data_IF_101414921527
#
_entry.id   IF_101414921527
#
_cell.length_a   1.000
_cell.length_b   1.000
_cell.length_c   1.000
_cell.angle_alpha   90.00
_cell.angle_beta   90.00
_cell.angle_gamma   90.00
#
_symmetry.space_group_name_H-M   'P 1'
#
loop_
_entity.id
_entity.type
_entity.pdbx_description
1 polymer ?
#
# COMPACT_ATOMS: atom_id res chain seq x y z
N UNK A 1 -8.15 6.66 9.72
CA UNK A 1 -8.99 8.07 9.58
C UNK A 1 -8.65 9.35 9.97
N UNK A 2 -8.91 10.41 9.59
CA UNK A 2 -8.43 12.02 10.44
C UNK A 2 -9.22 12.26 10.73
N UNK A 3 -9.30 12.32 11.91
CA UNK A 3 -10.89 13.19 12.87
C UNK A 3 -10.42 14.52 12.55
N UNK A 4 -11.84 15.45 12.86
CA UNK A 4 -11.71 16.80 12.74
C UNK A 4 -10.50 17.72 13.20
N UNK A 5 -9.77 18.39 12.00
CA UNK A 5 -9.20 19.08 12.62
C UNK A 5 -7.44 18.42 12.95
N UNK A 6 -7.71 16.93 12.57
CA UNK A 6 -6.69 16.12 12.97
C UNK A 6 -5.74 16.15 11.71
N UNK A 7 -4.54 15.88 12.26
CA UNK A 7 -3.06 15.35 11.44
C UNK A 7 -2.33 14.07 11.14
N UNK A 8 -2.32 13.23 10.74
CA UNK A 8 -1.37 12.19 10.51
C UNK A 8 -1.34 11.82 9.26
N UNK A 9 0.48 11.41 9.59
CA UNK A 9 1.30 10.76 8.82
C UNK A 9 1.57 9.37 9.49
N UNK A 10 1.06 8.75 7.96
CA UNK A 10 1.62 7.19 8.17
C UNK A 10 2.35 6.48 6.66
N UNK A 11 3.22 5.54 6.95
CA UNK A 11 4.33 5.30 6.38
C UNK A 11 3.56 3.79 6.39
N UNK A 12 3.41 2.97 4.78
CA UNK A 12 3.28 1.65 4.70
C UNK A 12 4.40 1.13 3.88
N UNK A 13 5.23 0.43 4.40
CA UNK A 13 6.09 -0.63 4.26
C UNK A 13 5.88 -2.09 4.05
N UNK A 14 6.63 -2.44 2.57
CA UNK A 14 6.74 -4.10 2.90
C UNK A 14 7.41 -4.69 2.04
N UNK A 15 8.24 -5.59 2.31
CA UNK A 15 9.69 -6.36 1.31
C UNK A 15 9.04 -7.90 1.18
N UNK A 16 9.17 -8.45 0.28
CA UNK A 16 9.16 -9.44 -0.42
C UNK A 16 10.64 -10.48 -0.49
N UNK A 17 10.54 -11.78 0.10
CA UNK A 17 11.86 -12.33 -0.06
C UNK A 17 11.58 -12.94 -1.38
N UNK A 18 12.76 -13.25 -2.16
CA UNK A 18 12.67 -14.08 -3.58
C UNK A 18 12.21 -15.09 -3.12
N UNK A 19 11.03 -15.72 -4.00
CA UNK A 19 10.68 -17.13 -4.09
C UNK A 19 10.23 -17.55 -5.34
N UNK A 20 10.60 -18.75 -5.89
CA UNK A 20 10.31 -19.45 -7.35
C UNK A 20 8.78 -19.14 -8.04
N UNK A 21 7.86 -19.26 -6.78
CA UNK A 21 6.59 -19.60 -7.01
C UNK A 21 6.19 -17.87 -7.03
N UNK A 22 5.11 -17.45 -7.96
CA UNK A 22 4.53 -15.75 -8.25
C UNK A 22 3.18 -16.14 -6.49
N UNK A 23 3.95 -14.61 -6.07
CA UNK A 23 3.21 -14.62 -5.38
C UNK A 23 1.60 -13.78 -5.21
N UNK A 24 0.91 -13.82 -4.34
CA UNK A 24 0.02 -12.48 -4.62
C UNK A 24 0.04 -11.82 -3.26
N UNK A 25 -0.09 -10.81 -3.63
CA UNK A 25 -0.25 -9.75 -2.87
C UNK A 25 -1.30 -9.06 -2.77
N UNK A 26 -2.42 -8.89 -1.78
CA UNK A 26 -3.98 -8.05 -2.70
C UNK A 26 -4.29 -7.62 -1.19
N UNK A 27 -4.24 -6.15 -1.21
CA UNK A 27 -4.46 -5.15 0.18
C UNK A 27 -5.90 -4.24 -0.23
N UNK A 28 -6.39 -3.99 0.46
CA UNK A 28 -7.21 -2.71 0.78
C UNK A 28 -7.28 -1.26 1.78
N UNK A 29 -7.63 -0.35 1.01
CA UNK A 29 -6.62 0.60 1.87
C UNK A 29 -7.93 1.48 1.93
N UNK A 30 -8.42 2.08 3.17
CA UNK A 30 -9.61 2.96 3.00
C UNK A 30 -9.00 4.31 4.31
N UNK A 31 -8.65 5.58 3.39
CA UNK A 31 -8.37 6.70 4.21
C UNK A 31 -9.64 7.51 4.09
N UNK A 32 -10.38 7.92 5.47
CA UNK A 32 -11.22 8.75 5.47
C UNK A 32 -10.82 10.06 6.69
N UNK A 33 -10.62 11.51 5.46
CA UNK A 33 -10.50 12.66 6.50
C UNK A 33 -12.03 13.44 6.34
N UNK A 34 -11.85 13.70 7.69
CA UNK A 34 -13.13 14.86 8.18
C UNK A 34 -12.63 16.42 7.84
N UNK A 35 -13.08 16.93 8.43
CA UNK A 35 -13.70 18.54 8.15
C UNK A 35 -12.05 19.35 9.00
N UNK A 36 -11.36 19.79 7.73
CA UNK A 36 -9.90 21.00 8.37
C UNK A 36 -8.75 19.91 8.63
N UNK A 37 -9.00 18.63 8.41
CA UNK A 37 -7.95 16.94 8.65
C UNK A 37 -7.31 16.69 7.02
N UNK A 38 -5.92 16.35 8.05
CA UNK A 38 -4.87 15.90 6.47
C UNK A 38 -4.23 14.83 7.00
N UNK A 39 -4.45 13.90 5.92
CA UNK A 39 -3.94 12.12 5.72
C UNK A 39 -2.68 12.44 4.67
N UNK A 40 -1.39 12.45 5.84
CA UNK A 40 -0.32 11.89 4.79
C UNK A 40 0.08 10.58 4.62
N UNK A 41 0.01 10.07 3.58
CA UNK A 41 -0.32 8.62 3.25
C UNK A 41 1.38 8.33 2.51
N UNK A 42 2.18 7.60 2.93
CA UNK A 42 3.26 7.10 2.27
C UNK A 42 3.57 5.51 2.28
N UNK A 43 3.53 5.02 0.60
CA UNK A 43 4.21 3.82 0.60
C UNK A 43 5.47 2.93 0.04
N UNK A 44 6.14 2.40 1.20
CA UNK A 44 7.65 2.15 0.54
C UNK A 44 7.26 0.28 -0.20
N UNK A 45 7.64 -0.10 -1.15
CA UNK A 45 7.06 -1.37 -1.55
C UNK A 45 8.61 -1.89 -2.24
N UNK A 46 9.29 -2.91 -1.57
CA UNK A 46 10.21 -3.51 -2.70
C UNK A 46 9.92 -4.79 -2.67
N UNK A 47 10.00 -5.14 -4.56
CA UNK A 47 9.75 -6.32 -4.42
C UNK A 47 10.74 -7.03 -5.12
N UNK A 48 10.94 -8.41 -5.12
CA UNK A 48 11.20 -9.38 -6.19
C UNK A 48 10.30 -9.60 -7.03
N UNK A 49 11.32 -9.04 -8.59
CA UNK A 49 10.21 -9.21 -9.63
C UNK A 49 10.04 -9.82 -10.47
N UNK A 50 10.43 -11.21 -10.16
CA UNK A 50 10.77 -12.26 -10.75
C UNK A 50 12.11 -12.45 -11.63
N UNK A 51 12.25 -13.45 -12.24
CA UNK A 51 13.23 -13.72 -13.34
C UNK A 51 13.11 -13.42 -14.92
N UNK A 52 13.61 -13.36 -15.69
CA UNK A 52 13.58 -13.63 -17.39
C UNK A 52 12.67 -14.65 -17.70
N UNK A 53 12.77 -15.72 -17.15
CA UNK A 53 11.82 -16.73 -17.40
C UNK A 53 10.50 -16.87 -17.14
N UNK A 54 10.15 -15.93 -15.97
CA UNK A 54 8.50 -15.33 -15.55
C UNK A 54 8.41 -16.34 -14.21
N UNK A 55 9.46 -17.29 -13.49
CA UNK A 55 9.46 -17.27 -12.52
C UNK A 55 9.60 -16.43 -11.58
N UNK A 56 9.18 -16.80 -10.24
CA UNK A 56 8.43 -16.31 -9.07
C UNK A 56 8.58 -14.21 -9.33
N UNK A 57 8.69 -13.43 -8.37
CA UNK A 57 7.60 -12.42 -8.94
C UNK A 57 6.34 -12.25 -8.22
N UNK A 58 6.17 -11.09 -8.15
CA UNK A 58 4.83 -10.34 -7.39
C UNK A 58 3.29 -9.76 -8.18
N UNK A 59 2.36 -10.66 -7.96
CA UNK A 59 1.24 -9.66 -8.58
C UNK A 59 0.71 -9.25 -7.43
N UNK A 60 0.61 -7.87 -7.16
CA UNK A 60 0.29 -6.27 -6.39
C UNK A 60 -0.88 -6.06 -7.00
N UNK A 61 -1.93 -6.47 -6.35
CA UNK A 61 -3.20 -5.90 -6.81
C UNK A 61 -3.98 -5.09 -5.41
N UNK A 62 -3.70 -4.15 -5.70
CA UNK A 62 -4.02 -3.19 -4.36
C UNK A 62 -5.75 -2.23 -4.78
N UNK A 63 -5.96 -1.78 -3.95
CA UNK A 63 -7.29 -0.96 -3.89
C UNK A 63 -6.77 -0.16 -3.37
N UNK A 64 -6.30 0.86 -3.36
CA UNK A 64 -6.17 2.42 -2.38
C UNK A 64 -7.33 3.74 -2.59
N UNK A 65 -8.17 3.93 -1.94
CA UNK A 65 -9.20 5.00 -1.66
C UNK A 65 -9.56 5.71 -1.13
N UNK A 66 -8.77 7.16 -0.98
CA UNK A 66 -9.40 8.48 0.24
C UNK A 66 -10.86 8.90 -0.29
N UNK A 67 -11.26 9.13 1.12
CA UNK A 67 -12.84 9.39 1.04
C UNK A 67 -12.23 11.05 1.88
N UNK A 68 -12.69 11.90 1.50
CA UNK A 68 -12.74 13.70 1.60
C UNK A 68 -13.90 13.93 2.18
N UNK A 69 -14.50 14.18 3.52
CA UNK A 69 -15.70 14.52 3.72
C UNK A 69 -15.92 16.29 4.20
#
# INVERSE_FOLDING_TARGET
>A
IADKGSYVSYLEGCTAPQRDENQLHAAVVELVTLDDAEIKYSTVQNWYPGNSEGKGGIYNFVTKRGDCR
#
